data_IF_481093330228
#
_entry.id   IF_481093330228
#
_cell.length_a   1.000
_cell.length_b   1.000
_cell.length_c   1.000
_cell.angle_alpha   90.00
_cell.angle_beta   90.00
_cell.angle_gamma   90.00
#
_symmetry.space_group_name_H-M   'P 1'
#
loop_
_entity.id
_entity.type
_entity.pdbx_description
1 polymer ?
#
# COMPACT_ATOMS: atom_id res chain seq x y z
N UNK A 1 28.41 2.87 10.10
CA UNK A 1 27.38 3.71 9.98
C UNK A 1 26.71 3.80 8.41
N UNK A 2 26.90 3.01 7.49
CA UNK A 2 26.01 3.08 6.30
C UNK A 2 25.59 1.56 6.55
N UNK A 3 24.36 1.06 6.93
CA UNK A 3 23.54 -0.17 6.87
C UNK A 3 22.15 0.01 7.51
N UNK A 4 21.95 1.01 8.33
CA UNK A 4 20.98 1.01 9.11
C UNK A 4 19.75 2.20 8.50
N UNK A 5 19.75 2.61 7.33
CA UNK A 5 18.37 3.47 6.93
C UNK A 5 17.30 2.23 6.75
N UNK A 6 16.57 2.83 7.91
CA UNK A 6 15.31 2.14 7.88
C UNK A 6 14.69 3.39 6.60
N UNK A 7 14.05 2.33 5.43
CA UNK A 7 13.28 2.92 4.62
C UNK A 7 12.01 2.97 4.78
N UNK A 8 11.11 3.99 4.58
CA UNK A 8 9.66 3.73 4.65
C UNK A 8 8.83 4.09 3.02
N UNK A 9 8.09 3.31 2.30
CA UNK A 9 7.64 3.53 1.32
C UNK A 9 6.36 3.68 1.39
N UNK A 10 5.55 4.34 0.88
CA UNK A 10 3.86 4.35 0.66
C UNK A 10 3.58 3.22 -0.42
N UNK A 11 2.86 2.45 0.07
CA UNK A 11 2.38 0.91 -0.59
C UNK A 11 0.89 1.56 -1.25
N UNK A 12 0.37 2.03 -0.68
CA UNK A 12 -1.22 2.53 -0.85
C UNK A 12 -1.62 3.77 -0.93
N UNK A 13 -2.14 4.61 -1.87
CA UNK A 13 -2.49 6.09 -1.57
C UNK A 13 -3.83 6.20 -1.32
N UNK A 14 -4.51 6.76 -0.40
CA UNK A 14 -5.99 6.84 -0.34
C UNK A 14 -6.88 7.81 -1.53
N UNK A 15 -7.15 7.34 -1.92
CA UNK A 15 -8.38 7.85 -3.60
C UNK A 15 -9.88 8.35 -2.35
N UNK A 16 -9.47 9.63 -1.86
CA UNK A 16 -10.71 10.37 -1.35
C UNK A 16 -11.59 10.40 -2.54
N UNK A 17 -13.22 10.24 -2.12
CA UNK A 17 -14.44 10.23 -2.78
C UNK A 17 -15.84 11.07 -2.36
N UNK A 18 -15.28 12.00 -1.25
CA UNK A 18 -16.69 12.64 -0.79
C UNK A 18 -16.89 12.04 0.54
N UNK A 19 -18.15 12.65 0.91
CA UNK A 19 -18.54 11.80 2.62
C UNK A 19 -19.69 11.54 2.17
N UNK A 20 -20.13 10.53 3.32
CA UNK A 20 -21.33 9.69 3.16
C UNK A 20 -22.86 10.90 3.71
N UNK A 21 -23.80 10.32 4.25
CA UNK A 21 -24.74 11.23 4.42
C UNK A 21 -25.13 11.44 6.22
N UNK A 22 -24.17 10.71 6.69
CA UNK A 22 -23.25 10.84 8.02
C UNK A 22 -22.05 11.51 8.24
N UNK A 23 -21.74 12.22 7.18
CA UNK A 23 -20.17 12.96 7.10
C UNK A 23 -19.30 12.00 6.95
N UNK A 24 -19.43 11.03 7.09
CA UNK A 24 -17.70 10.20 7.53
C UNK A 24 -17.19 10.10 5.34
N UNK A 25 -16.31 10.37 5.87
CA UNK A 25 -14.95 9.98 4.83
C UNK A 25 -15.07 9.01 3.49
N UNK A 26 -15.88 9.15 2.68
CA UNK A 26 -15.73 7.63 1.60
C UNK A 26 -13.93 8.26 0.68
N UNK A 27 -13.60 6.41 0.38
CA UNK A 27 -12.61 6.24 -0.73
C UNK A 27 -12.13 5.03 -0.55
N UNK A 28 -11.58 4.94 -1.25
CA UNK A 28 -10.47 3.72 -1.55
C UNK A 28 -9.37 3.49 -1.33
N UNK A 29 -8.66 2.72 -0.92
CA UNK A 29 -6.81 2.33 -1.08
C UNK A 29 -6.82 1.86 -2.51
N UNK A 30 -5.77 2.94 -2.82
CA UNK A 30 -5.42 2.35 -4.54
C UNK A 30 -3.59 2.08 -4.49
N UNK A 31 -3.62 0.99 -4.78
CA UNK A 31 -2.15 0.73 -4.80
C UNK A 31 -1.23 1.18 -5.70
N UNK A 32 -0.32 1.46 -5.19
CA UNK A 32 0.67 2.90 -6.25
C UNK A 32 1.63 2.05 -7.63
N UNK A 33 1.75 0.39 -6.98
CA UNK A 33 2.21 -0.39 -7.65
C UNK A 33 4.03 -0.57 -7.54
N UNK A 34 3.97 -0.12 -6.21
CA UNK A 34 5.76 -0.31 -5.62
C UNK A 34 5.90 -1.59 -5.10
N UNK A 35 6.93 -2.29 -5.58
CA UNK A 35 7.35 -3.32 -5.01
C UNK A 35 8.59 -3.11 -4.17
N UNK A 36 8.02 -3.22 -2.82
CA UNK A 36 9.02 -3.38 -1.72
C UNK A 36 10.55 -4.19 -2.02
N UNK A 37 11.72 -3.65 -1.47
CA UNK A 37 12.72 -4.45 -1.63
C UNK A 37 13.13 -5.42 -0.30
N UNK A 38 12.35 -5.57 0.63
CA UNK A 38 12.14 -6.36 1.36
C UNK A 38 10.60 -7.06 1.67
N UNK A 39 10.33 -6.81 0.78
CA UNK A 39 8.63 -7.50 0.95
C UNK A 39 8.97 -9.02 1.70
N UNK A 40 10.16 -10.17 1.22
CA UNK A 40 10.24 -11.19 2.20
C UNK A 40 9.88 -10.89 3.58
N UNK A 41 10.63 -9.69 4.17
CA UNK A 41 10.04 -9.36 6.06
C UNK A 41 8.80 -10.07 6.30
N UNK A 42 7.58 -9.72 5.24
CA UNK A 42 6.49 -9.99 5.41
C UNK A 42 6.41 -11.43 6.04
N UNK A 43 6.83 -12.73 4.88
CA UNK A 43 6.78 -14.09 5.04
C UNK A 43 7.33 -14.05 6.39
N UNK A 44 8.88 -13.64 6.64
CA UNK A 44 9.43 -13.27 7.91
C UNK A 44 8.45 -13.93 9.03
N UNK A 45 7.48 -12.66 8.84
CA UNK A 45 6.40 -11.99 9.80
C UNK A 45 5.17 -13.15 10.45
N UNK A 46 5.23 -14.05 9.19
CA UNK A 46 4.14 -15.17 8.86
C UNK A 46 3.22 -14.59 8.31
N UNK A 47 2.64 -13.09 7.44
CA UNK A 47 2.36 -12.85 6.42
C UNK A 47 2.61 -13.11 4.93
N UNK A 48 1.34 -13.51 4.68
CA UNK A 48 1.46 -14.30 3.11
C UNK A 48 0.82 -13.20 2.41
N UNK A 49 1.66 -12.24 1.47
CA UNK A 49 0.74 -10.89 0.73
C UNK A 49 -0.16 -11.95 -0.64
N UNK A 50 -1.45 -11.41 -1.10
CA UNK A 50 -2.09 -11.80 -2.49
C UNK A 50 -1.29 -10.93 -3.28
N UNK A 51 -1.21 -11.81 -4.29
CA UNK A 51 0.68 -11.76 -5.56
C UNK A 51 0.01 -10.56 -6.37
N UNK A 52 -1.35 -10.37 -6.46
CA UNK A 52 -2.15 -8.37 -6.84
C UNK A 52 -2.42 -7.58 -6.04
N UNK A 53 -1.88 -7.63 -5.11
CA UNK A 53 -2.41 -6.68 -3.65
C UNK A 53 -1.72 -5.28 -3.98
N UNK A 54 -0.57 -5.58 -4.40
CA UNK A 54 0.49 -4.58 -4.30
C UNK A 54 0.07 -3.90 -6.41
N UNK A 55 -0.52 -4.68 -7.33
CA UNK A 55 -0.33 -4.19 -8.52
C UNK A 55 -1.14 -2.98 -8.87
N UNK A 56 -0.69 -1.57 -9.28
CA UNK A 56 -0.96 -0.49 -9.63
C UNK A 56 -2.66 -0.62 -10.50
N UNK A 57 -3.36 -0.04 -10.22
CA UNK A 57 -4.49 0.03 -11.12
C UNK A 57 -4.53 0.69 -12.41
N UNK A 58 -4.80 -0.30 -13.53
CA UNK A 58 -4.71 -0.34 -14.83
C UNK A 58 -5.12 1.29 -15.10
N UNK A 59 -4.61 2.26 -15.38
CA UNK A 59 -5.64 3.50 -15.97
C UNK A 59 -6.84 3.10 -16.99
N UNK A 60 -7.89 3.44 -17.02
CA UNK A 60 -8.79 3.40 -17.73
C UNK A 60 -8.87 4.59 -19.13
#
# INVERSE_FOLDING_TARGET
>A
MEGDTIQMQDLFTFNHQGFDDAGRVRGNLDPTGIQPHRSYKFDMAGVTLPKDILRAKRGS
#
